data_IF_517983029904
#
_entry.id   IF_517983029904
#
_cell.length_a   1.000
_cell.length_b   1.000
_cell.length_c   1.000
_cell.angle_alpha   90.00
_cell.angle_beta   90.00
_cell.angle_gamma   90.00
#
_symmetry.space_group_name_H-M   'P 1'
#
loop_
_entity.id
_entity.type
_entity.pdbx_description
1 polymer ?
#
# COMPACT_ATOMS: atom_id res chain seq x y z
N UNK A 1 3.05 -14.20 16.00
CA UNK A 1 2.95 -14.12 15.09
C UNK A 1 4.72 -13.71 14.02
N UNK A 2 4.71 -14.10 12.65
CA UNK A 2 5.91 -13.74 12.29
C UNK A 2 5.54 -12.61 11.44
N UNK A 3 6.46 -11.66 11.31
CA UNK A 3 6.45 -10.28 10.92
C UNK A 3 6.47 -10.47 9.35
N UNK A 4 5.77 -9.52 8.25
CA UNK A 4 6.02 -9.48 7.10
C UNK A 4 7.35 -9.93 6.49
N UNK A 5 7.74 -10.68 5.58
CA UNK A 5 9.08 -10.76 4.72
C UNK A 5 9.22 -9.71 3.75
N UNK A 6 8.10 -9.26 2.92
CA UNK A 6 8.05 -8.87 1.79
C UNK A 6 7.02 -7.45 1.49
N UNK A 7 7.61 -6.36 1.70
CA UNK A 7 6.17 -5.20 1.63
C UNK A 7 7.08 -4.30 0.34
N UNK A 8 6.06 -4.38 -0.52
CA UNK A 8 6.05 -3.92 -2.03
C UNK A 8 5.44 -2.58 -1.71
N UNK A 9 5.88 -1.38 -2.11
CA UNK A 9 4.61 -0.16 -2.42
C UNK A 9 4.79 -0.39 -4.46
N UNK A 10 3.53 -0.37 -4.38
CA UNK A 10 3.97 0.02 -6.34
C UNK A 10 3.29 0.86 -6.96
N UNK A 11 3.50 2.18 -7.52
CA UNK A 11 2.71 3.00 -8.18
C UNK A 11 2.90 3.24 -9.27
N UNK A 12 2.05 4.06 -9.76
CA UNK A 12 2.26 4.62 -11.08
C UNK A 12 3.16 5.52 -10.98
N UNK A 13 4.32 5.98 -12.02
CA UNK A 13 5.79 6.74 -12.02
C UNK A 13 5.14 7.91 -11.84
N UNK A 14 3.74 8.55 -12.36
CA UNK A 14 3.52 9.85 -12.02
C UNK A 14 2.49 10.27 -10.99
N UNK A 15 1.91 9.39 -10.20
CA UNK A 15 0.93 9.30 -8.71
C UNK A 15 1.46 10.23 -8.30
N UNK A 16 0.96 11.57 -8.00
CA UNK A 16 1.43 12.04 -6.20
C UNK A 16 1.51 11.82 -5.27
N UNK A 17 0.57 10.92 -4.86
CA UNK A 17 0.00 9.96 -3.52
C UNK A 17 0.71 9.36 -3.24
N UNK A 18 1.91 8.22 -4.00
CA UNK A 18 2.76 7.33 -3.29
C UNK A 18 4.07 7.98 -2.26
N UNK A 19 4.30 9.04 -2.81
CA UNK A 19 4.84 9.50 -1.21
C UNK A 19 4.43 9.55 0.04
N UNK A 20 3.21 9.64 0.20
CA UNK A 20 2.42 9.89 1.11
C UNK A 20 2.39 8.36 1.58
N UNK A 21 2.24 8.13 0.51
CA UNK A 21 1.94 6.22 1.12
C UNK A 21 3.06 5.83 1.39
N UNK A 22 4.23 6.16 1.46
CA UNK A 22 5.61 5.77 1.15
C UNK A 22 5.81 6.14 2.64
N UNK A 23 5.71 7.63 3.72
CA UNK A 23 5.95 7.70 4.56
C UNK A 23 5.06 7.30 5.62
N UNK A 24 3.87 7.36 5.13
CA UNK A 24 2.96 6.37 6.00
C UNK A 24 3.42 4.59 6.47
N UNK A 25 3.65 4.26 5.37
CA UNK A 25 3.98 3.24 5.21
C UNK A 25 5.33 2.66 6.23
N UNK A 26 6.36 3.64 6.02
CA UNK A 26 7.49 3.93 7.13
C UNK A 26 7.28 3.72 8.07
N UNK A 27 6.49 4.68 8.47
CA UNK A 27 6.14 4.91 9.66
C UNK A 27 5.41 3.42 10.25
N UNK A 28 4.46 3.29 10.19
CA UNK A 28 3.89 1.80 10.23
C UNK A 28 4.94 0.77 10.75
N UNK A 29 5.74 0.70 9.53
CA UNK A 29 6.62 -0.51 9.68
C UNK A 29 7.48 -0.04 11.09
N UNK A 30 8.03 0.86 11.01
CA UNK A 30 8.64 0.89 12.65
C UNK A 30 7.87 0.82 13.99
N UNK A 31 6.93 1.17 13.87
CA UNK A 31 5.45 1.23 14.92
C UNK A 31 5.40 -0.32 14.81
N UNK A 32 5.19 -1.36 13.96
CA UNK A 32 5.08 -2.43 13.77
C UNK A 32 6.28 -3.55 14.13
N UNK A 33 7.36 -2.57 14.18
CA UNK A 33 8.64 -3.60 14.44
C UNK A 33 8.75 -4.13 13.27
N UNK A 34 8.40 -3.46 11.69
CA UNK A 34 9.50 -3.78 10.77
C UNK A 34 10.33 -3.48 9.80
N UNK A 35 11.45 -3.90 9.69
CA UNK A 35 12.44 -3.11 9.70
C UNK A 35 12.49 -2.03 8.44
N UNK A 36 11.91 -0.49 8.28
CA UNK A 36 12.24 -0.54 6.59
C UNK A 36 13.04 -0.95 5.54
N UNK A 37 14.04 -1.50 5.64
CA UNK A 37 15.03 -1.44 4.85
C UNK A 37 14.12 -2.73 4.16
N UNK A 38 13.53 -3.16 4.62
CA UNK A 38 12.67 -4.66 3.93
C UNK A 38 11.40 -4.11 2.96
N UNK A 39 11.40 -2.51 3.13
CA UNK A 39 10.51 -1.99 1.93
C UNK A 39 11.04 -2.09 0.48
N UNK A 40 10.34 -2.27 -0.82
CA UNK A 40 10.71 -2.43 -1.68
C UNK A 40 9.37 -1.33 -2.30
N UNK A 41 10.38 -1.29 -3.94
CA UNK A 41 9.27 -0.38 -4.81
C UNK A 41 9.19 -1.08 -5.85
N UNK A 42 7.93 -0.62 -6.58
CA UNK A 42 7.44 -0.92 -8.04
C UNK A 42 7.00 0.29 -8.55
N UNK A 43 7.44 0.25 -9.81
CA UNK A 43 6.89 1.48 -10.71
C UNK A 43 6.34 0.54 -12.06
N UNK A 44 4.92 1.48 -11.94
CA UNK A 44 4.53 0.88 -13.33
C UNK A 44 4.06 1.92 -14.14
N UNK A 45 3.74 1.84 -15.59
CA UNK A 45 3.24 2.85 -16.75
C UNK A 45 1.77 2.61 -16.64
N UNK A 46 1.32 3.18 -17.26
CA UNK A 46 -0.32 3.32 -17.68
C UNK A 46 -0.39 1.99 -18.73
N UNK A 47 0.78 2.16 -19.35
CA UNK A 47 0.73 1.09 -20.68
C UNK A 47 1.26 -0.66 -20.09
N UNK A 48 2.09 -0.89 -19.12
CA UNK A 48 2.52 -1.95 -18.65
C UNK A 48 1.50 -2.42 -17.03
N UNK A 49 0.59 -1.37 -16.60
CA UNK A 49 -0.08 -1.89 -15.48
C UNK A 49 -1.11 -3.16 -15.58
N UNK A 50 -1.14 -3.76 -15.23
CA UNK A 50 -2.03 -5.03 -15.35
C UNK A 50 -3.57 -4.52 -15.34
N UNK A 51 -4.30 -5.60 -16.16
CA UNK A 51 -5.62 -4.84 -16.28
C UNK A 51 -6.29 -5.06 -14.96
N UNK A 52 -5.98 -6.05 -13.80
CA UNK A 52 -6.66 -6.61 -12.27
C UNK A 52 -5.54 -5.30 -11.60
N UNK A 53 -4.71 -4.67 -12.17
CA UNK A 53 -4.44 -3.42 -10.69
C UNK A 53 -4.97 -2.74 -10.13
N UNK A 54 -4.96 -2.87 -9.01
CA UNK A 54 -5.85 -2.14 -8.07
C UNK A 54 -6.10 -0.56 -8.11
N UNK A 55 -5.16 -0.36 -8.61
CA UNK A 55 -5.08 1.67 -8.99
C UNK A 55 -3.34 1.82 -7.86
N UNK A 56 -3.30 3.10 -8.04
CA UNK A 56 -1.77 3.45 -7.43
C UNK A 56 -2.30 4.56 -6.29
N UNK A 57 -1.80 4.43 -5.07
CA UNK A 57 -0.57 3.52 -4.67
C UNK A 57 -0.82 2.08 -4.35
N UNK A 58 -0.46 1.02 -4.65
CA UNK A 58 -0.79 0.19 -3.76
C UNK A 58 0.22 -0.59 -3.22
N UNK A 59 -0.32 -1.39 -1.99
CA UNK A 59 0.79 -2.02 -1.22
C UNK A 59 0.81 -3.42 -1.08
N UNK A 60 1.45 -4.07 -1.07
CA UNK A 60 1.36 -5.50 -1.36
C UNK A 60 2.41 -6.07 -0.10
N UNK A 61 1.34 -7.26 0.84
CA UNK A 61 2.51 -7.44 1.80
C UNK A 61 2.40 -8.82 1.92
N UNK A 62 3.36 -9.63 1.64
CA UNK A 62 3.80 -10.80 1.06
C UNK A 62 3.13 -11.31 -0.07
N UNK A 63 3.37 -10.24 -1.14
CA UNK A 63 2.52 -10.75 -2.16
C UNK A 63 0.89 -10.27 -2.17
N UNK A 64 0.36 -9.99 -1.27
CA UNK A 64 -1.17 -9.74 -1.41
C UNK A 64 -1.44 -8.17 -1.38
N UNK A 65 -2.51 -7.84 -1.62
CA UNK A 65 -2.91 -6.10 -1.50
C UNK A 65 -4.23 -6.88 -0.07
N UNK A 66 -3.71 -6.31 1.01
CA UNK A 66 -4.30 -5.99 2.58
C UNK A 66 -5.98 -5.23 2.44
N UNK A 67 -6.02 -4.71 1.35
CA UNK A 67 -7.37 -3.56 1.68
C UNK A 67 -8.06 -3.57 0.44
N UNK A 68 -9.51 -4.74 0.85
CA UNK A 68 -10.52 -4.78 -0.14
C UNK A 68 -11.04 -3.28 -1.25
N UNK A 69 -10.77 -4.17 -2.66
CA UNK A 69 -11.42 -3.14 -2.92
C UNK A 69 -12.50 -3.55 -4.13
N UNK A 70 -13.49 -2.83 -4.55
CA UNK A 70 -14.57 -3.05 -5.00
C UNK A 70 -14.70 -4.13 -6.43
N UNK A 71 -13.74 -2.73 -7.49
CA UNK A 71 -13.53 -2.85 -8.27
C UNK A 71 -11.42 -2.90 -8.56
N UNK A 72 -11.32 -3.28 -9.29
CA UNK A 72 -9.66 -2.67 -9.64
C UNK A 72 -9.61 -1.25 -10.38
N UNK A 73 -8.74 -0.49 -10.22
CA UNK A 73 -8.89 0.92 -10.49
C UNK A 73 -8.42 0.99 -12.18
N UNK A 74 -7.26 -0.12 -12.37
CA UNK A 74 -6.80 0.15 -14.13
C UNK A 74 -5.57 0.99 -13.01
N UNK A 75 -4.45 1.89 -14.39
CA UNK A 75 -3.75 2.39 -14.23
C UNK A 75 -4.20 4.29 -13.46
N UNK A 76 -4.84 3.89 -12.49
CA UNK A 76 -5.64 5.35 -12.21
C UNK A 76 -5.22 5.18 -10.48
N UNK A 77 -5.42 6.53 -10.19
CA UNK A 77 -5.26 6.79 -8.34
C UNK A 77 -6.21 6.03 -7.60
N UNK A 78 -5.66 5.42 -6.86
CA UNK A 78 -6.78 4.61 -5.76
C UNK A 78 -7.25 5.09 -4.71
N UNK A 79 -8.07 5.03 -4.36
CA UNK A 79 -8.88 6.07 -3.20
C UNK A 79 -8.79 4.51 -1.74
N UNK A 80 -8.58 4.85 -0.83
CA UNK A 80 -8.67 4.21 0.69
C UNK A 80 -9.66 5.25 1.33
N UNK A 81 -10.88 4.25 2.09
CA UNK A 81 -11.21 4.42 3.40
C UNK A 81 -10.60 4.61 4.11
N UNK A 82 -9.96 5.37 5.32
CA UNK A 82 -9.62 5.99 6.25
C UNK A 82 -10.64 5.73 7.31
N UNK A 83 -10.28 5.87 8.56
CA UNK A 83 -11.11 6.41 9.75
C UNK A 83 -11.51 7.84 9.49
N UNK A 84 -10.39 9.19 9.00
CA UNK A 84 -11.10 10.01 8.87
C UNK A 84 -11.32 10.22 7.81
N UNK A 85 -11.99 9.21 6.68
CA UNK A 85 -12.44 9.68 5.27
C UNK A 85 -11.46 9.29 4.58
N UNK A 86 -12.07 9.44 2.75
CA UNK A 86 -11.26 8.90 1.89
C UNK A 86 -10.59 9.91 2.09
N UNK A 87 -9.37 8.98 1.29
CA UNK A 87 -7.69 9.64 1.08
C UNK A 87 -7.10 8.92 -0.12
N UNK A 88 -6.03 9.37 -0.61
CA UNK A 88 -4.92 8.64 -1.51
C UNK A 88 -4.09 7.98 -1.37
N UNK A 89 -4.06 7.66 0.02
CA UNK A 89 -3.23 6.46 0.74
C UNK A 89 -3.93 5.97 1.85
N UNK A 90 -3.62 4.92 2.43
CA UNK A 90 -3.80 4.35 3.75
C UNK A 90 -3.22 5.23 4.87
N UNK A 91 -4.30 5.07 6.02
CA UNK A 91 -3.54 5.84 6.88
C UNK A 91 -2.29 4.68 7.94
N UNK A 92 -1.56 5.49 8.93
CA UNK A 92 -0.59 4.63 9.28
C UNK A 92 -1.10 3.54 10.59
N UNK A 93 -2.48 4.18 11.01
CA UNK A 93 -3.08 3.21 12.04
C UNK A 93 -3.57 1.45 11.11
N UNK A 94 -4.19 2.09 9.72
CA UNK A 94 -4.39 1.18 8.82
C UNK A 94 -3.28 -0.21 8.64
N UNK A 95 -2.11 0.55 8.73
CA UNK A 95 -1.02 -0.06 7.91
C UNK A 95 -0.74 -1.44 9.09
N UNK A 96 -0.48 -0.80 10.50
CA UNK A 96 0.09 -0.72 11.40
C UNK A 96 -0.82 -2.68 11.41
N UNK A 97 -2.00 -2.25 11.38
CA UNK A 97 -2.87 -3.32 11.59
C UNK A 97 -2.59 -4.34 10.25
N UNK A 98 -2.52 -3.62 9.27
CA UNK A 98 -1.79 -4.95 8.18
C UNK A 98 -0.76 -5.65 8.44
N UNK A 99 0.54 -5.10 8.59
CA UNK A 99 1.71 -4.94 9.15
C UNK A 99 1.93 -6.43 10.51
N UNK A 100 0.77 -6.01 11.05
CA UNK A 100 1.42 -7.09 12.66
C UNK A 100 -0.18 -8.30 12.88
N UNK A 101 -0.39 -8.08 11.39
CA UNK A 101 -2.01 -9.23 11.25
C UNK A 101 -2.71 -9.32 11.71
N UNK A 102 -3.33 -8.40 13.15
CA UNK A 102 -4.13 -7.44 13.33
C UNK A 102 -5.74 -6.81 12.88
N UNK A 103 -5.81 -8.19 11.85
CA UNK A 103 -7.15 -7.64 10.73
C UNK A 103 -8.37 -7.30 11.36
N UNK A 104 -8.98 -6.49 11.37
CA UNK A 104 -10.73 -6.21 12.15
C UNK A 104 -11.36 -7.64 11.18
#
# INVERSE_FOLDING_TARGET
MSAPRDVVLVHLADCPHWRIADERLREAMRVAGVDPAFLRYRSVTTADAPADFPGSPAILVDGRDPFPTAAPAGPACRRYDTETGPDGAPSVTQLVHVLTGDQP
#
